data_IF_757235145471
#
_entry.id   IF_757235145471
#
_cell.length_a   1.000
_cell.length_b   1.000
_cell.length_c   1.000
_cell.angle_alpha   90.00
_cell.angle_beta   90.00
_cell.angle_gamma   90.00
#
_symmetry.space_group_name_H-M   'P 1'
#
loop_
_entity.id
_entity.type
_entity.pdbx_description
1 polymer ?
#
# COMPACT_ATOMS: atom_id res chain seq x y z
N UNK A 1 -20.34 2.83 42.50
CA UNK A 1 -19.00 2.39 41.77
C UNK A 1 -19.92 1.77 41.04
N UNK A 2 -19.16 2.17 39.66
CA UNK A 2 -20.10 1.11 38.29
C UNK A 2 -18.77 -0.02 38.07
N UNK A 3 -18.33 -1.32 38.05
CA UNK A 3 -17.42 -1.78 37.64
C UNK A 3 -17.79 -2.62 36.16
N UNK A 4 -17.81 -1.95 35.46
CA UNK A 4 -17.98 -2.64 34.11
C UNK A 4 -17.17 -3.90 33.99
N UNK A 5 -17.88 -5.10 34.10
CA UNK A 5 -17.58 -6.92 34.03
C UNK A 5 -16.08 -6.64 32.54
N UNK A 6 -14.96 -6.93 32.96
CA UNK A 6 -14.06 -6.47 31.51
C UNK A 6 -14.51 -8.13 30.77
N UNK A 7 -15.79 -8.25 30.43
CA UNK A 7 -16.33 -9.46 29.28
C UNK A 7 -17.01 -8.47 28.14
N UNK A 8 -17.63 -7.48 28.59
CA UNK A 8 -17.89 -6.78 27.26
C UNK A 8 -16.62 -5.88 26.35
N UNK A 9 -15.39 -7.13 25.88
CA UNK A 9 -15.07 -6.87 25.27
C UNK A 9 -15.51 -6.11 24.20
N UNK A 10 -14.94 -5.39 23.69
CA UNK A 10 -15.84 -4.40 22.40
C UNK A 10 -14.48 -5.10 21.31
N UNK A 11 -15.02 -6.39 21.23
CA UNK A 11 -14.18 -7.09 19.69
C UNK A 11 -15.18 -6.90 18.77
N UNK A 12 -15.17 -5.78 18.54
CA UNK A 12 -15.59 -5.77 17.08
C UNK A 12 -15.06 -6.12 15.91
N UNK A 13 -14.52 -7.28 15.82
CA UNK A 13 -13.81 -8.24 14.66
C UNK A 13 -14.63 -9.18 14.64
N UNK A 14 -15.59 -9.63 15.25
CA UNK A 14 -16.65 -10.49 14.91
C UNK A 14 -18.21 -10.52 15.42
N UNK A 15 -18.66 -10.23 14.01
CA UNK A 15 -20.19 -9.99 14.18
C UNK A 15 -21.10 -10.88 14.94
N UNK A 16 -21.64 -10.39 16.27
CA UNK A 16 -21.78 -11.50 17.14
C UNK A 16 -22.72 -12.93 16.35
N UNK A 17 -23.02 -13.80 16.98
CA UNK A 17 -23.56 -14.62 15.87
C UNK A 17 -25.06 -14.47 15.86
N UNK A 18 -25.80 -14.08 17.10
CA UNK A 18 -26.81 -13.79 17.36
C UNK A 18 -27.55 -12.41 15.83
N UNK A 19 -26.55 -11.63 15.18
CA UNK A 19 -26.50 -10.79 14.22
C UNK A 19 -26.46 -11.35 13.15
N UNK A 20 -25.30 -12.19 13.21
CA UNK A 20 -25.09 -13.34 11.70
C UNK A 20 -26.55 -13.95 11.44
N UNK A 21 -27.00 -14.67 12.33
CA UNK A 21 -28.42 -15.59 12.01
C UNK A 21 -29.43 -14.65 11.02
N UNK A 22 -29.16 -13.29 11.29
CA UNK A 22 -30.26 -12.19 10.56
C UNK A 22 -30.01 -11.80 9.07
N UNK A 23 -28.33 -12.11 8.45
CA UNK A 23 -28.03 -11.98 7.70
C UNK A 23 -28.20 -13.30 6.41
N UNK A 24 -28.51 -12.94 5.32
CA UNK A 24 -29.07 -14.48 4.26
C UNK A 24 -27.40 -14.82 3.72
N UNK A 25 -26.73 -13.77 3.83
CA UNK A 25 -25.26 -14.27 3.15
C UNK A 25 -24.37 -13.44 4.14
N UNK A 26 -23.31 -13.98 4.41
CA UNK A 26 -22.33 -13.15 5.60
C UNK A 26 -20.71 -13.37 4.40
N UNK A 27 -20.64 -12.00 3.83
CA UNK A 27 -19.58 -12.03 2.92
C UNK A 27 -18.02 -11.60 4.07
N UNK A 28 -17.00 -11.92 4.58
CA UNK A 28 -15.92 -11.34 4.95
C UNK A 28 -14.97 -10.92 3.95
N UNK A 29 -15.03 -9.59 3.43
CA UNK A 29 -14.08 -9.22 2.48
C UNK A 29 -12.68 -8.94 3.35
N UNK A 30 -11.93 -9.45 2.80
CA UNK A 30 -10.08 -8.67 3.38
C UNK A 30 -9.82 -7.52 2.81
N UNK A 31 -9.60 -6.19 3.35
CA UNK A 31 -9.09 -5.51 2.60
C UNK A 31 -7.81 -5.75 1.70
N UNK A 32 -7.58 -5.73 0.37
CA UNK A 32 -6.27 -6.00 -0.22
C UNK A 32 -5.89 -4.07 -0.20
N UNK A 33 -4.27 -4.51 -0.26
CA UNK A 33 -3.34 -3.27 -0.60
C UNK A 33 -3.67 -2.31 -1.85
N UNK A 34 -4.04 -3.47 -2.98
CA UNK A 34 -4.24 -2.44 -3.83
C UNK A 34 -5.75 -1.47 -3.80
N UNK A 35 -6.29 -1.80 -3.21
CA UNK A 35 -7.88 -0.80 -3.24
C UNK A 35 -7.75 -0.20 -2.56
N UNK A 36 -7.01 -0.76 -1.23
CA UNK A 36 -6.21 0.87 -0.76
C UNK A 36 -5.73 1.89 -0.71
N UNK A 37 -4.54 1.69 -1.52
CA UNK A 37 -3.71 2.44 -2.56
C UNK A 37 -4.56 2.94 -3.40
N UNK A 38 -5.54 2.66 -4.26
CA UNK A 38 -6.98 3.55 -4.72
C UNK A 38 -7.37 4.39 -3.90
N UNK A 39 -8.00 4.17 -2.92
CA UNK A 39 -8.75 4.98 -2.02
C UNK A 39 -7.31 6.07 -1.00
N UNK A 40 -6.05 5.45 -0.69
CA UNK A 40 -4.95 5.68 -0.16
C UNK A 40 -4.43 7.58 -0.87
N UNK A 41 -4.57 6.81 -2.43
CA UNK A 41 -4.19 8.15 -3.18
C UNK A 41 -5.08 9.35 -3.57
N UNK A 42 -6.52 8.94 -3.77
CA UNK A 42 -7.19 9.33 -3.70
C UNK A 42 -7.87 10.42 -2.47
N UNK A 43 -7.51 10.20 -1.68
CA UNK A 43 -7.45 11.11 -0.09
C UNK A 43 -6.04 11.66 0.56
N UNK A 44 -4.94 11.81 -0.17
CA UNK A 44 -3.79 12.27 -0.79
C UNK A 44 -3.19 11.91 0.72
N UNK A 45 -3.26 10.49 1.01
CA UNK A 45 -2.39 9.71 1.91
C UNK A 45 -1.03 10.24 1.54
N UNK A 46 0.14 10.66 2.61
CA UNK A 46 1.64 10.59 2.55
C UNK A 46 2.06 9.55 1.69
N UNK A 47 2.38 9.85 0.23
CA UNK A 47 2.95 8.69 -0.51
C UNK A 47 3.78 7.59 -0.02
N UNK A 48 4.77 7.88 1.09
CA UNK A 48 5.70 7.05 2.04
C UNK A 48 4.86 6.00 2.40
N UNK A 49 3.62 6.53 3.05
CA UNK A 49 3.13 5.13 3.74
C UNK A 49 2.56 4.25 2.46
N UNK A 50 1.84 4.77 0.87
CA UNK A 50 1.70 3.85 0.29
C UNK A 50 2.81 3.27 0.04
N UNK A 51 3.70 3.63 -0.48
CA UNK A 51 4.91 2.92 -0.90
C UNK A 51 5.62 2.02 0.33
N UNK A 52 5.50 1.96 1.44
CA UNK A 52 5.53 1.06 2.15
C UNK A 52 4.43 -0.18 2.54
N UNK A 53 3.38 0.48 1.86
CA UNK A 53 2.15 -0.91 2.49
C UNK A 53 2.77 -1.36 0.78
N UNK A 54 3.12 -0.96 -0.67
CA UNK A 54 2.87 -1.56 -1.40
C UNK A 54 4.08 -2.82 -1.36
N UNK A 55 5.50 -2.25 -0.34
CA UNK A 55 6.46 -3.47 0.06
C UNK A 55 6.09 -4.47 0.88
N UNK A 56 5.14 -3.97 1.69
CA UNK A 56 4.58 -4.91 2.79
C UNK A 56 3.72 -4.91 3.26
N UNK A 57 2.76 -5.72 2.01
CA UNK A 57 1.59 -5.68 1.77
C UNK A 57 0.73 -6.21 3.40
N UNK A 58 1.14 -6.97 4.00
CA UNK A 58 0.62 -8.01 5.19
C UNK A 58 0.80 -6.56 6.40
N UNK A 59 1.39 -5.95 6.38
CA UNK A 59 1.19 -4.68 7.19
C UNK A 59 0.14 -3.87 6.88
N UNK A 60 -1.02 -4.01 6.59
CA UNK A 60 -1.43 -3.39 6.08
C UNK A 60 -3.24 -3.80 7.15
N UNK A 61 -3.04 -4.62 7.63
CA UNK A 61 -4.16 -4.98 8.37
C UNK A 61 -3.69 -6.41 9.33
N UNK A 62 -4.08 -6.65 10.65
CA UNK A 62 -3.68 -7.34 11.51
C UNK A 62 -4.95 -8.05 11.93
N UNK A 63 -5.01 -9.17 11.27
CA UNK A 63 -6.55 -10.14 11.46
C UNK A 63 -6.62 -10.69 13.31
N UNK A 64 -5.57 -11.18 13.49
CA UNK A 64 -5.95 -11.00 15.08
C UNK A 64 -5.28 -10.29 15.77
N UNK A 65 -5.82 -9.30 16.19
CA UNK A 65 -4.84 -8.41 16.81
C UNK A 65 -4.79 -8.58 18.51
N UNK A 66 -4.03 -8.68 19.28
CA UNK A 66 -3.81 -8.60 20.80
C UNK A 66 -4.93 -7.71 21.48
N UNK A 67 -5.62 -7.97 22.80
CA UNK A 67 -6.59 -7.50 23.18
C UNK A 67 -6.11 -5.77 23.82
N UNK A 68 -6.29 -4.99 23.74
CA UNK A 68 -5.83 -3.63 24.28
C UNK A 68 -4.67 -3.43 23.53
N UNK A 69 -3.96 -3.71 22.53
CA UNK A 69 -3.03 -2.67 21.80
C UNK A 69 -3.42 -2.01 20.60
N UNK A 70 -2.43 -1.19 19.84
CA UNK A 70 -2.31 -0.48 18.83
C UNK A 70 -2.01 -1.99 17.49
N UNK A 71 -2.68 -1.71 16.52
CA UNK A 71 -3.15 -2.41 15.59
C UNK A 71 -2.78 -2.46 13.90
N UNK A 72 -2.45 -2.85 13.22
CA UNK A 72 -2.53 -2.16 12.11
C UNK A 72 -4.22 -2.98 11.10
N UNK A 73 -4.77 -1.53 10.18
CA UNK A 73 -5.84 -1.63 9.55
C UNK A 73 -5.51 -0.86 8.73
N UNK A 74 -6.62 -0.66 7.28
CA UNK A 74 -6.72 0.96 6.81
C UNK A 74 -6.70 1.49 7.60
N UNK A 75 -7.95 2.05 8.61
CA UNK A 75 -8.13 3.18 9.28
C UNK A 75 -6.71 3.88 10.12
N UNK A 76 -6.19 2.50 10.72
CA UNK A 76 -5.39 3.09 11.58
C UNK A 76 -4.15 3.76 10.56
N UNK A 77 -3.65 3.49 9.66
CA UNK A 77 -2.75 4.16 8.30
C UNK A 77 -2.94 5.47 7.96
N UNK A 78 -4.53 5.30 7.47
CA UNK A 78 -5.38 6.93 7.35
C UNK A 78 -5.17 7.69 8.52
N UNK A 79 -5.17 7.47 10.09
CA UNK A 79 -5.07 8.07 11.31
C UNK A 79 -3.71 8.97 11.46
N UNK A 80 -2.76 7.84 11.31
CA UNK A 80 -1.10 8.11 11.07
C UNK A 80 -0.70 9.40 9.79
N UNK A 81 -1.09 9.12 9.14
CA UNK A 81 -0.92 10.15 8.15
C UNK A 81 -1.77 11.74 9.13
N UNK A 82 -2.89 11.33 8.98
CA UNK A 82 -4.00 12.52 9.49
C UNK A 82 -2.79 13.51 11.02
N UNK A 83 -2.32 12.51 11.40
CA UNK A 83 -1.28 12.64 12.66
C UNK A 83 -0.46 13.70 12.35
N UNK A 84 0.29 12.99 11.75
CA UNK A 84 1.79 13.53 10.87
C UNK A 84 1.61 14.68 10.18
N UNK A 85 0.49 15.12 9.62
CA UNK A 85 -0.09 15.82 9.01
C UNK A 85 -0.18 17.79 10.32
N UNK A 86 0.11 17.26 11.24
CA UNK A 86 0.02 17.69 12.54
C UNK A 86 1.32 18.68 12.89
N UNK A 87 1.13 19.57 13.45
CA UNK A 87 2.53 20.18 13.86
C UNK A 87 3.58 18.97 15.18
N UNK A 88 4.51 18.75 14.81
CA UNK A 88 5.02 18.38 16.22
C UNK A 88 5.04 16.38 16.22
N UNK A 89 4.73 16.01 15.21
CA UNK A 89 4.19 14.86 15.07
C UNK A 89 5.31 14.25 14.24
N UNK A 90 6.19 13.21 13.94
CA UNK A 90 6.93 12.76 12.81
C UNK A 90 6.66 11.49 12.57
N UNK A 91 7.52 10.44 11.87
CA UNK A 91 7.37 8.82 12.01
C UNK A 91 7.47 8.09 13.38
N UNK A 92 7.83 8.77 14.05
CA UNK A 92 8.70 8.24 15.61
C UNK A 92 6.53 7.87 15.86
N UNK A 93 5.52 8.32 15.21
CA UNK A 93 4.72 7.73 16.79
C UNK A 93 3.70 6.94 15.76
N UNK A 94 4.49 5.82 14.79
CA UNK A 94 3.76 5.22 14.11
C UNK A 94 3.69 4.10 14.83
N UNK A 95 4.83 3.78 16.34
CA UNK A 95 4.13 2.37 17.01
C UNK A 95 2.77 2.28 17.51
N UNK A 96 2.47 3.88 17.92
CA UNK A 96 1.01 3.81 18.95
C UNK A 96 0.30 4.15 18.51
N UNK A 97 0.11 3.91 16.90
CA UNK A 97 -1.25 4.38 15.99
C UNK A 97 -1.02 2.87 15.49
N UNK A 98 -0.38 2.22 14.31
CA UNK A 98 -0.63 1.38 13.81
C UNK A 98 -0.06 0.53 14.67
N UNK A 99 0.68 -0.36 15.86
CA UNK A 99 0.73 -1.56 16.37
C UNK A 99 2.44 -1.20 16.34
N UNK A 100 3.28 -1.97 17.42
CA UNK A 100 4.07 -1.96 17.43
C UNK A 100 5.02 -2.53 16.19
N UNK A 101 4.53 -3.67 15.72
CA UNK A 101 5.26 -4.31 14.74
C UNK A 101 5.60 -3.66 13.39
N UNK A 102 4.10 -2.88 12.80
CA UNK A 102 3.75 -2.53 11.23
C UNK A 102 4.64 -0.96 11.71
N UNK A 103 4.43 -0.79 12.97
CA UNK A 103 4.47 0.66 13.28
C UNK A 103 6.68 0.92 13.25
N UNK A 104 6.89 -0.19 13.78
CA UNK A 104 8.58 -0.58 13.54
C UNK A 104 9.35 -0.44 12.04
N UNK A 105 8.42 -1.40 11.27
CA UNK A 105 8.46 -1.72 10.03
C UNK A 105 8.73 -0.33 9.22
N UNK A 106 7.43 0.12 9.38
CA UNK A 106 7.52 1.70 8.61
C UNK A 106 8.78 2.80 9.32
N UNK A 107 8.83 2.64 10.51
CA UNK A 107 10.06 3.67 10.67
C UNK A 107 11.53 3.43 9.94
N UNK A 108 11.81 1.95 10.01
CA UNK A 108 13.35 1.18 9.60
C UNK A 108 13.03 2.24 8.24
N UNK A 109 11.75 1.93 7.14
CA UNK A 109 11.80 1.62 5.85
C UNK A 109 11.89 3.20 5.14
N UNK A 110 11.66 4.31 6.26
CA UNK A 110 11.25 5.94 6.59
C UNK A 110 12.57 6.10 5.54
N UNK A 111 13.32 6.37 6.22
CA UNK A 111 15.29 6.92 5.48
C UNK A 111 14.93 6.52 4.23
N UNK A 112 14.77 5.47 3.76
CA UNK A 112 14.56 4.86 2.20
C UNK A 112 13.80 5.66 1.63
N UNK A 113 12.49 5.61 1.90
CA UNK A 113 11.38 6.28 1.10
C UNK A 113 11.56 7.60 1.05
N UNK A 114 11.96 8.49 2.19
CA UNK A 114 12.53 9.86 2.15
C UNK A 114 14.24 9.90 0.79
N UNK A 115 14.63 9.16 0.31
CA UNK A 115 15.63 9.37 -0.82
C UNK A 115 14.89 10.21 -1.69
N UNK A 116 15.82 11.13 -2.40
CA UNK A 116 15.44 12.25 -3.40
C UNK A 116 15.34 11.13 -4.56
N UNK A 117 14.96 11.18 -5.37
CA UNK A 117 14.93 10.30 -6.52
C UNK A 117 16.01 9.99 -7.23
N UNK A 118 16.92 10.45 -7.53
CA UNK A 118 18.30 10.86 -7.92
C UNK A 118 18.91 9.62 -7.48
N UNK A 119 19.16 9.83 -6.20
CA UNK A 119 19.59 8.84 -5.25
C UNK A 119 18.99 6.86 -5.35
N UNK A 120 17.59 6.99 -5.39
CA UNK A 120 16.69 6.01 -5.61
C UNK A 120 17.35 5.17 -6.86
N UNK A 121 17.16 6.21 -8.22
CA UNK A 121 17.56 5.45 -9.23
C UNK A 121 18.94 4.97 -9.06
N UNK A 122 19.95 5.70 -8.20
CA UNK A 122 21.41 4.84 -8.13
C UNK A 122 21.40 4.32 -7.13
N UNK A 123 20.20 3.27 -6.94
CA UNK A 123 20.32 2.45 -5.80
C UNK A 123 20.40 0.85 -6.03
N UNK A 124 21.94 0.61 -5.64
CA UNK A 124 22.20 -0.98 -5.72
C UNK A 124 21.16 -1.71 -4.96
N UNK A 125 20.98 -2.81 -5.43
CA UNK A 125 19.67 -3.58 -4.92
C UNK A 125 20.13 -4.65 -4.92
N UNK A 126 20.63 -5.66 -3.50
CA UNK A 126 21.54 -6.58 -3.06
C UNK A 126 20.48 -7.93 -3.08
N UNK A 127 19.44 -7.40 -2.90
CA UNK A 127 18.41 -8.75 -2.74
C UNK A 127 16.96 -8.30 -3.21
N UNK A 128 16.35 -9.30 -3.83
CA UNK A 128 14.58 -9.40 -4.39
C UNK A 128 13.53 -8.74 -2.88
N UNK A 129 14.60 -8.07 -1.61
CA UNK A 129 13.15 -7.20 -0.89
C UNK A 129 14.17 -5.98 -1.63
N UNK A 130 15.37 -5.77 -1.59
CA UNK A 130 15.05 -4.23 -1.98
C UNK A 130 14.75 -4.09 -3.36
N UNK A 131 14.57 -4.86 -4.61
CA UNK A 131 14.60 -4.31 -5.62
C UNK A 131 12.59 -4.04 -5.24
N UNK A 132 11.94 -4.90 -4.40
CA UNK A 132 10.23 -4.53 -4.08
C UNK A 132 10.27 -3.11 -3.33
N UNK A 133 11.29 -2.86 -2.80
CA UNK A 133 11.04 -1.63 -1.57
C UNK A 133 11.59 -0.45 -2.77
N UNK A 134 12.62 -1.15 -3.50
CA UNK A 134 12.89 0.38 -4.85
C UNK A 134 11.63 0.77 -5.49
N UNK A 135 10.99 -0.22 -6.51
CA UNK A 135 9.96 -0.30 -7.05
C UNK A 135 8.52 0.31 -6.54
N UNK A 136 8.52 -0.21 -5.11
CA UNK A 136 7.43 0.65 -4.28
C UNK A 136 7.85 2.59 -4.31
N UNK A 137 9.02 2.60 -3.94
CA UNK A 137 9.02 3.47 -3.80
C UNK A 137 9.64 4.62 -4.97
N UNK A 138 9.59 4.25 -5.91
CA UNK A 138 9.51 4.80 -7.31
C UNK A 138 7.70 4.98 -7.33
N UNK A 139 6.67 4.58 -6.90
CA UNK A 139 5.67 5.26 -7.23
C UNK A 139 5.55 6.50 -6.75
N UNK A 140 6.10 6.65 -5.87
CA UNK A 140 5.92 8.20 -5.55
C UNK A 140 5.77 9.58 -6.43
N UNK A 141 6.44 9.06 -7.46
CA UNK A 141 6.86 10.02 -8.46
C UNK A 141 6.05 9.43 -10.08
N UNK A 142 5.65 10.32 -10.56
CA UNK A 142 4.79 10.32 -11.76
C UNK A 142 5.97 9.89 -13.22
N UNK A 143 5.37 8.46 -14.18
CA UNK A 143 6.76 7.93 -14.71
C UNK A 143 6.85 8.11 -15.57
N UNK A 144 8.19 8.21 -15.68
CA UNK A 144 9.57 8.98 -16.70
C UNK A 144 10.35 8.17 -17.51
N UNK A 145 10.47 8.26 -18.64
CA UNK A 145 11.97 6.91 -19.04
C UNK A 145 12.66 6.79 -18.53
N UNK A 146 13.33 7.36 -17.78
CA UNK A 146 14.33 6.96 -16.88
C UNK A 146 13.56 5.88 -15.96
N UNK A 147 12.35 6.01 -15.04
CA UNK A 147 12.27 5.64 -14.07
C UNK A 147 11.82 4.33 -14.65
N UNK A 148 10.79 4.17 -15.90
CA UNK A 148 10.88 3.17 -16.29
C UNK A 148 11.67 2.51 -16.90
N UNK A 149 12.74 2.45 -17.37
CA UNK A 149 14.24 2.14 -17.55
C UNK A 149 14.67 1.59 -16.15
N UNK A 150 14.76 2.32 -15.03
CA UNK A 150 15.04 1.66 -14.07
C UNK A 150 14.11 0.62 -13.32
N UNK A 151 13.28 0.70 -13.36
CA UNK A 151 12.32 -0.56 -13.46
C UNK A 151 12.75 -1.77 -14.21
N UNK A 152 12.46 -1.57 -15.39
CA UNK A 152 13.02 -2.86 -16.06
C UNK A 152 14.46 -3.59 -15.86
N UNK A 153 15.39 -3.05 -15.12
CA UNK A 153 16.18 -3.66 -14.25
C UNK A 153 16.21 -4.44 -13.44
N UNK A 154 14.99 -4.59 -12.94
CA UNK A 154 14.48 -4.65 -11.18
C UNK A 154 13.99 -6.67 -12.17
N UNK A 155 13.42 -7.74 -11.05
CA UNK A 155 13.07 -8.76 -11.30
C UNK A 155 11.76 -8.36 -11.86
N UNK A 156 10.94 -9.49 -12.39
CA UNK A 156 9.81 -9.62 -12.93
C UNK A 156 8.36 -8.90 -11.65
N UNK A 157 9.08 -10.10 -10.42
CA UNK A 157 7.96 -9.07 -9.68
C UNK A 157 7.40 -7.45 -9.20
N UNK A 158 8.88 -7.31 -9.04
CA UNK A 158 8.82 -5.65 -9.44
C UNK A 158 8.49 -4.66 -9.73
N UNK A 159 8.45 -5.63 -11.30
CA UNK A 159 8.17 -4.72 -12.87
C UNK A 159 6.80 -4.29 -12.54
N UNK A 160 6.20 -5.63 -12.29
CA UNK A 160 4.76 -6.08 -12.50
C UNK A 160 3.97 -4.94 -11.13
N UNK A 161 4.58 -4.70 -9.85
CA UNK A 161 4.33 -3.84 -9.02
C UNK A 161 4.14 -2.76 -8.67
N UNK A 162 5.57 -2.19 -9.75
CA UNK A 162 5.59 -0.63 -10.06
C UNK A 162 4.73 -0.53 -11.49
N UNK A 163 4.04 -1.62 -12.49
CA UNK A 163 3.80 -1.23 -13.37
C UNK A 163 2.25 -1.00 -13.10
N UNK A 164 1.56 -1.93 -12.46
CA UNK A 164 0.48 -2.03 -11.93
C UNK A 164 -0.36 -1.25 -11.17
N UNK A 165 0.33 -0.51 -10.02
CA UNK A 165 0.38 0.78 -9.60
C UNK A 165 0.59 1.77 -10.38
N UNK A 166 1.23 1.83 -11.48
CA UNK A 166 1.38 3.26 -11.64
C UNK A 166 0.21 3.33 -13.01
N UNK A 167 0.17 2.14 -13.96
CA UNK A 167 -0.50 2.51 -15.01
C UNK A 167 -1.86 2.32 -14.57
N UNK A 168 -2.41 1.77 -14.05
CA UNK A 168 -3.77 1.58 -13.54
C UNK A 168 -4.89 2.33 -13.54
N UNK A 169 -3.88 3.69 -12.80
CA UNK A 169 -4.59 4.86 -12.99
C UNK A 169 -4.42 5.76 -14.04
N UNK A 170 -3.74 5.27 -15.57
CA UNK A 170 -3.37 6.44 -16.57
C UNK A 170 -4.41 6.00 -17.69
N UNK A 171 -4.32 6.47 -18.35
CA UNK A 171 -5.23 6.72 -19.77
C UNK A 171 -4.68 6.08 -20.56
N UNK A 172 -5.22 5.20 -21.45
CA UNK A 172 -4.51 3.98 -22.39
C UNK A 172 -3.31 5.16 -23.25
N UNK A 173 -3.80 6.41 -23.64
CA UNK A 173 -3.33 7.34 -25.02
C UNK A 173 -2.09 8.19 -24.20
N UNK A 174 -1.77 7.70 -22.38
CA UNK A 174 -0.40 8.19 -21.59
C UNK A 174 0.46 6.96 -22.25
N UNK A 175 -0.40 6.04 -21.82
CA UNK A 175 0.50 4.26 -21.57
C UNK A 175 0.99 4.60 -22.89
N UNK A 176 0.95 4.33 -23.91
CA UNK A 176 1.23 4.40 -25.73
C UNK A 176 2.27 5.20 -25.82
N UNK A 177 2.38 6.52 -25.24
CA UNK A 177 3.55 7.68 -25.50
C UNK A 177 4.79 6.69 -24.52
N UNK A 178 4.71 6.01 -23.55
CA UNK A 178 5.45 5.43 -22.69
C UNK A 178 5.95 3.69 -23.75
N UNK A 179 5.06 3.29 -24.13
CA UNK A 179 5.60 2.28 -25.49
C UNK A 179 6.40 2.49 -25.86
N UNK A 180 5.65 3.55 -26.92
CA UNK A 180 7.20 4.13 -27.95
C UNK A 180 8.31 4.08 -27.49
N UNK A 181 8.66 4.83 -26.50
CA UNK A 181 9.87 5.21 -26.28
C UNK A 181 10.56 4.64 -25.48
N UNK A 182 9.95 3.35 -24.66
CA UNK A 182 10.52 1.76 -23.76
C UNK A 182 9.59 0.59 -24.17
N UNK A 183 9.79 0.42 -25.44
CA UNK A 183 8.76 -0.99 -25.90
C UNK A 183 8.79 -1.93 -25.33
N UNK A 184 9.93 -2.07 -24.59
CA UNK A 184 10.52 -3.61 -23.57
C UNK A 184 9.49 -3.44 -22.31
N UNK A 185 8.42 -2.17 -21.75
CA UNK A 185 7.70 -2.29 -20.86
C UNK A 185 5.93 -3.17 -21.42
N UNK A 186 5.87 -3.09 -22.81
CA UNK A 186 4.85 -4.03 -23.10
C UNK A 186 4.84 -5.20 -23.02
N UNK A 187 5.85 -6.18 -22.32
CA UNK A 187 6.07 -7.29 -22.12
C UNK A 187 5.44 -7.27 -20.87
N UNK A 188 5.90 -6.75 -20.00
CA UNK A 188 5.59 -6.25 -18.19
C UNK A 188 3.84 -6.56 -18.37
N UNK A 189 3.01 -5.42 -19.59
CA UNK A 189 1.89 -5.12 -19.87
C UNK A 189 0.80 -6.46 -19.80
N UNK A 190 1.19 -7.17 -21.05
CA UNK A 190 0.82 -8.27 -21.55
C UNK A 190 1.02 -9.19 -20.18
N UNK A 191 1.48 -9.22 -19.15
CA UNK A 191 1.30 -10.17 -18.28
C UNK A 191 -0.09 -9.38 -17.17
N UNK A 192 -0.55 -8.24 -17.34
CA UNK A 192 -1.21 -7.22 -16.85
C UNK A 192 -2.86 -7.22 -17.31
N UNK A 193 -2.85 -7.58 -18.61
CA UNK A 193 -3.93 -7.54 -19.28
C UNK A 193 -5.21 -7.74 -18.93
N UNK A 194 -4.88 -9.11 -18.17
CA UNK A 194 -6.46 -10.00 -17.41
C UNK A 194 -6.77 -8.53 -16.04
N UNK A 195 -5.65 -8.14 -15.37
CA UNK A 195 -6.04 -7.25 -14.42
C UNK A 195 -6.43 -5.55 -14.70
N UNK A 196 -6.24 -4.79 -16.21
CA UNK A 196 -6.87 -3.69 -17.00
C UNK A 196 -7.88 -3.28 -16.95
N UNK A 197 -8.04 -4.58 -17.69
CA UNK A 197 -9.16 -4.93 -18.95
C UNK A 197 -10.63 -4.77 -18.55
N UNK A 198 -11.16 -4.80 -16.88
CA UNK A 198 -12.23 -5.06 -16.68
C UNK A 198 -12.93 -3.79 -16.01
N UNK A 199 -12.17 -2.42 -16.18
CA UNK A 199 -12.68 -1.17 -16.11
C UNK A 199 -13.28 -0.60 -17.23
N UNK A 200 -12.97 -1.10 -18.13
CA UNK A 200 -13.49 0.00 -19.73
C UNK A 200 -14.44 -0.98 -20.44
N UNK A 201 -15.08 -1.98 -19.75
CA UNK A 201 -16.73 -2.53 -19.70
C UNK A 201 -18.05 -2.32 -19.21
N UNK A 202 -17.82 -0.71 -18.51
CA UNK A 202 -18.84 -0.46 -17.65
C UNK A 202 -19.21 0.65 -18.29
N UNK A 203 -20.19 0.75 -19.11
CA UNK A 203 -20.64 2.14 -19.92
C UNK A 203 -21.55 2.75 -19.01
#
# INVERSE_FOLDING_TARGET
ACGNLGLEAAGANKILAPIMDRFDIGIELEPTVDDWVVWARAHQIQPRIVSFLLAEPGKLYTADPPPSQKFASPRSWARLDRLMKRQGFGIDIAPGVVGPDAGAAIQNMWPLLSRPLEELLEMDCATAADEVILASALTQWDPTERILRRVLQLHPEPQLLYCRTVFRRMKWKEIEHFLEKVPAIESVLENLIDVIGEEDNGG
#
